data_IF_316602724699
#
_entry.id   IF_316602724699
#
_cell.length_a   1.000
_cell.length_b   1.000
_cell.length_c   1.000
_cell.angle_alpha   90.00
_cell.angle_beta   90.00
_cell.angle_gamma   90.00
#
_symmetry.space_group_name_H-M   'P 1'
#
loop_
_entity.id
_entity.type
_entity.pdbx_description
1 polymer ?
#
# COMPACT_ATOMS: atom_id res chain seq x y z
N UNK A 1 -9.79 18.66 -3.51
CA UNK A 1 -8.83 17.84 -3.54
C UNK A 1 -9.47 16.94 -2.67
N UNK A 2 -9.08 15.09 -3.28
CA UNK A 2 -9.42 14.03 -2.20
C UNK A 2 -7.59 14.02 -0.86
N UNK A 3 -8.14 13.97 0.00
CA UNK A 3 -6.78 14.03 0.79
C UNK A 3 -6.61 12.53 1.51
N UNK A 4 -5.51 11.84 1.97
CA UNK A 4 -5.59 10.39 2.08
C UNK A 4 -4.38 10.66 3.48
N UNK A 5 -4.80 10.08 4.57
CA UNK A 5 -3.72 10.08 5.55
C UNK A 5 -3.69 8.10 6.11
N UNK A 6 -3.32 7.78 7.20
CA UNK A 6 -3.25 6.44 7.29
C UNK A 6 -4.23 5.58 8.04
N UNK A 7 -4.78 6.55 8.60
CA UNK A 7 -6.35 6.15 9.18
C UNK A 7 -7.36 5.81 7.70
N UNK A 8 -7.55 6.44 6.67
CA UNK A 8 -8.22 6.30 5.49
C UNK A 8 -7.38 4.86 4.49
N UNK A 9 -5.84 4.93 4.92
CA UNK A 9 -5.16 3.70 4.06
C UNK A 9 -5.40 2.78 4.50
N UNK A 10 -5.40 2.68 5.98
CA UNK A 10 -6.15 1.17 6.80
C UNK A 10 -7.23 1.05 6.04
N UNK A 11 -8.42 1.66 6.45
CA UNK A 11 -10.06 1.30 6.09
C UNK A 11 -10.37 1.24 4.48
N UNK A 12 -9.26 1.73 3.37
CA UNK A 12 -9.65 1.30 1.80
C UNK A 12 -8.67 -0.37 1.94
N UNK A 13 -7.81 -1.17 2.72
CA UNK A 13 -6.59 -1.58 2.55
C UNK A 13 -7.97 -3.20 3.27
N UNK A 14 -8.22 -2.73 4.55
CA UNK A 14 -9.64 -3.65 5.03
C UNK A 14 -10.43 -3.67 4.44
N UNK A 15 -11.00 -3.18 3.68
CA UNK A 15 -12.36 -3.13 2.81
C UNK A 15 -11.90 -3.69 1.49
N UNK A 16 -10.53 -3.70 1.16
CA UNK A 16 -10.36 -4.78 -0.13
C UNK A 16 -9.99 -6.19 0.22
N UNK A 17 -9.34 -6.16 1.01
CA UNK A 17 -9.10 -7.49 2.30
C UNK A 17 -10.23 -8.28 2.08
N UNK A 18 -11.09 -7.94 2.64
CA UNK A 18 -13.02 -8.28 2.69
C UNK A 18 -13.35 -8.58 1.37
N UNK A 19 -12.87 -7.73 0.58
CA UNK A 19 -13.38 -7.65 -1.26
C UNK A 19 -12.79 -9.04 -1.50
N UNK A 20 -11.99 -9.21 -1.43
CA UNK A 20 -11.22 -10.31 -2.10
C UNK A 20 -11.63 -11.77 -1.31
N UNK A 21 -11.86 -11.65 -0.11
CA UNK A 21 -12.49 -13.01 0.31
C UNK A 21 -13.85 -13.27 -0.23
N UNK A 22 -14.62 -11.99 -0.89
CA UNK A 22 -16.07 -11.99 -1.32
C UNK A 22 -15.99 -12.30 -2.86
N UNK A 23 -14.52 -12.70 -3.48
CA UNK A 23 -14.23 -13.11 -4.58
C UNK A 23 -14.34 -12.02 -5.71
N UNK A 24 -14.21 -11.12 -5.15
CA UNK A 24 -13.93 -9.43 -6.09
C UNK A 24 -12.59 -8.98 -6.42
N UNK A 25 -11.84 -10.21 -6.52
CA UNK A 25 -10.19 -10.02 -7.36
C UNK A 25 -10.49 -11.03 -8.30
N UNK A 26 -10.32 -10.57 -9.35
CA UNK A 26 -10.18 -11.59 -10.76
C UNK A 26 -8.40 -12.58 -10.27
N UNK A 27 -8.57 -13.11 -11.43
CA UNK A 27 -7.23 -14.63 -11.31
C UNK A 27 -5.86 -13.42 -11.85
N UNK A 28 -6.18 -12.40 -12.53
CA UNK A 28 -4.95 -11.25 -12.85
C UNK A 28 -4.92 -10.50 -11.89
N UNK A 29 -5.36 -10.39 -10.42
CA UNK A 29 -5.47 -9.70 -9.28
C UNK A 29 -5.65 -8.21 -9.83
N UNK A 30 -6.63 -8.16 -10.72
CA UNK A 30 -7.80 -6.54 -11.11
C UNK A 30 -8.64 -6.72 -10.13
N UNK A 31 -9.35 -5.94 -9.50
CA UNK A 31 -10.65 -5.27 -8.68
C UNK A 31 -11.48 -5.44 -9.81
N UNK A 32 -13.07 -6.16 -9.41
CA UNK A 32 -14.20 -5.55 -9.90
C UNK A 32 -14.88 -4.49 -9.70
N UNK A 33 -15.79 -4.01 -9.92
CA UNK A 33 -16.54 -2.68 -9.77
C UNK A 33 -16.86 -2.49 -8.60
N UNK A 34 -17.87 -3.25 -7.92
CA UNK A 34 -17.76 -3.37 -6.60
C UNK A 34 -17.39 -3.21 -5.29
N UNK A 35 -16.09 -3.89 -6.22
CA UNK A 35 -15.04 -3.76 -5.27
C UNK A 35 -14.84 -2.18 -4.49
N UNK A 36 -14.72 -1.16 -5.41
CA UNK A 36 -14.51 0.20 -5.43
C UNK A 36 -15.53 0.84 -5.39
N UNK A 37 -16.77 0.29 -5.40
CA UNK A 37 -18.42 0.94 -4.94
C UNK A 37 -18.17 0.63 -3.11
N UNK A 38 -18.18 -0.96 -2.56
CA UNK A 38 -17.46 -0.99 -0.95
C UNK A 38 -16.65 -0.17 -0.26
N UNK A 39 -15.40 0.56 -1.14
CA UNK A 39 -14.14 1.40 -0.51
C UNK A 39 -14.92 2.68 -0.36
N UNK A 40 -15.34 3.00 -1.50
CA UNK A 40 -16.17 3.90 -1.54
C UNK A 40 -17.51 4.70 -0.30
N UNK A 41 -18.03 3.59 -0.15
CA UNK A 41 -19.16 3.58 1.06
C UNK A 41 -18.30 3.28 2.23
N UNK A 42 -17.40 2.28 2.23
CA UNK A 42 -16.54 2.22 3.63
C UNK A 42 -15.92 3.43 4.17
N UNK A 43 -15.43 4.36 3.32
CA UNK A 43 -14.98 5.63 3.52
C UNK A 43 -15.41 6.94 3.35
N UNK A 44 -17.05 6.50 3.59
CA UNK A 44 -18.27 7.59 3.55
C UNK A 44 -17.28 8.15 4.95
N UNK A 45 -17.26 10.00 5.03
CA UNK A 45 -17.52 10.61 6.24
C UNK A 45 -16.06 10.81 7.00
N UNK A 46 -14.88 10.23 6.18
CA UNK A 46 -13.77 9.78 6.38
C UNK A 46 -13.42 11.50 6.35
N UNK A 47 -13.69 12.34 4.99
CA UNK A 47 -13.74 13.62 4.70
C UNK A 47 -13.40 14.49 5.97
N UNK A 48 -14.42 14.06 6.57
CA UNK A 48 -14.88 14.92 7.55
C UNK A 48 -13.68 15.07 9.19
N UNK A 49 -12.88 14.10 8.96
CA UNK A 49 -11.39 13.92 9.73
C UNK A 49 -10.42 14.03 9.07
N UNK A 50 -10.13 14.02 7.98
CA UNK A 50 -9.17 13.69 6.66
C UNK A 50 -9.28 15.48 6.48
N UNK A 51 -10.30 15.62 6.35
CA UNK A 51 -10.04 17.33 5.63
C UNK A 51 -10.53 16.79 4.30
N UNK A 52 -10.29 17.47 2.86
CA UNK A 52 -10.89 17.62 1.55
C UNK A 52 -11.90 17.00 1.24
N UNK A 53 -12.17 16.36 0.01
CA UNK A 53 -13.56 15.79 -0.29
C UNK A 53 -13.62 14.35 0.11
N UNK A 54 -14.81 14.19 -0.18
CA UNK A 54 -15.58 12.79 0.05
C UNK A 54 -14.43 11.48 -1.37
N UNK A 55 -14.17 10.23 -0.54
CA UNK A 55 -13.39 9.51 -1.31
C UNK A 55 -14.27 8.56 -2.11
N UNK A 56 -14.31 9.01 -3.45
CA UNK A 56 -15.05 8.24 -4.88
C UNK A 56 -14.40 6.90 -5.27
N UNK A 57 -15.21 6.00 -5.95
CA UNK A 57 -14.85 4.87 -6.42
C UNK A 57 -13.63 4.91 -6.83
N UNK A 58 -13.47 5.42 -8.16
CA UNK A 58 -12.05 6.54 -8.65
C UNK A 58 -11.02 6.98 -7.86
N UNK A 59 -11.06 7.38 -6.63
CA UNK A 59 -10.01 7.67 -6.24
C UNK A 59 -9.36 6.68 -5.21
N UNK A 60 -10.22 6.02 -4.76
CA UNK A 60 -9.82 4.52 -4.16
C UNK A 60 -9.18 4.13 -4.71
N UNK A 61 -9.85 3.85 -6.09
CA UNK A 61 -8.82 2.74 -7.13
C UNK A 61 -7.25 3.50 -7.56
N UNK A 62 -7.64 4.70 -7.73
CA UNK A 62 -5.94 4.87 -8.05
C UNK A 62 -5.30 5.02 -6.54
N UNK A 63 -5.62 5.21 -4.81
CA UNK A 63 -5.02 5.31 -4.25
C UNK A 63 -4.44 3.66 -4.10
N UNK A 64 -5.06 2.53 -4.53
CA UNK A 64 -4.88 1.49 -4.76
C UNK A 64 -3.52 1.19 -5.15
N UNK A 65 -3.81 1.75 -6.73
CA UNK A 65 -2.60 1.68 -7.57
C UNK A 65 -1.11 2.29 -6.88
N UNK A 66 -1.29 3.47 -5.95
CA UNK A 66 0.08 3.93 -5.21
C UNK A 66 0.22 3.37 -4.48
N UNK A 67 -0.48 3.10 -3.49
CA UNK A 67 0.03 1.78 -2.34
C UNK A 67 0.72 0.74 -3.27
N UNK A 68 -0.11 -0.29 -4.41
CA UNK A 68 0.59 -1.18 -5.05
C UNK A 68 2.31 -0.73 -5.81
N UNK A 69 2.24 -0.30 -6.20
CA UNK A 69 3.33 0.55 -6.46
C UNK A 69 4.43 0.59 -5.08
N UNK A 70 3.85 1.23 -4.46
CA UNK A 70 4.97 1.36 -2.93
C UNK A 70 5.47 0.23 -2.54
N UNK A 71 4.33 -0.59 -2.08
CA UNK A 71 4.28 -1.91 -2.18
C UNK A 71 5.58 -2.97 -2.42
N UNK A 72 5.34 -2.79 -4.12
CA UNK A 72 6.69 -3.32 -4.76
C UNK A 72 7.58 -2.70 -4.95
N UNK A 73 8.16 -1.72 -4.20
CA UNK A 73 9.47 -0.89 -3.94
C UNK A 73 9.69 -1.58 -2.85
N UNK A 74 9.09 -1.72 -1.45
CA UNK A 74 9.09 -2.12 -0.20
C UNK A 74 9.80 -3.57 -0.23
N UNK A 75 8.83 -4.24 -1.33
CA UNK A 75 9.39 -5.69 -1.54
C UNK A 75 10.51 -6.28 -1.80
N UNK A 76 10.69 -5.19 -3.49
CA UNK A 76 12.04 -5.47 -3.94
C UNK A 76 13.30 -5.19 -3.23
N UNK A 77 12.92 -3.94 -2.33
CA UNK A 77 14.03 -3.64 -1.01
C UNK A 77 14.49 -5.40 -0.40
N UNK A 78 13.35 -5.83 0.06
CA UNK A 78 13.33 -6.86 1.09
C UNK A 78 13.99 -7.95 0.37
N UNK A 79 13.60 -8.05 -0.59
CA UNK A 79 14.13 -9.21 -1.29
C UNK A 79 15.58 -9.02 -1.53
N UNK A 80 16.25 -8.22 -1.95
CA UNK A 80 17.70 -7.72 -2.25
C UNK A 80 18.45 -8.48 -0.73
N UNK A 81 19.64 -8.70 -1.34
CA UNK A 81 20.86 -9.34 -0.35
C UNK A 81 21.39 -8.18 0.24
N UNK A 82 21.45 -8.18 1.71
CA UNK A 82 21.74 -7.02 2.57
C UNK A 82 21.13 -6.55 3.11
N UNK A 83 19.47 -6.26 2.81
CA UNK A 83 18.41 -4.99 3.34
C UNK A 83 17.79 -6.44 4.10
N UNK A 84 17.44 -5.77 5.14
CA UNK A 84 16.15 -6.48 6.24
C UNK A 84 14.59 -5.77 6.28
N UNK A 85 14.31 -5.74 7.83
CA UNK A 85 12.84 -5.60 7.99
C UNK A 85 13.45 -4.95 9.33
N UNK A 86 12.64 -3.56 10.05
CA UNK A 86 12.45 -3.55 11.28
C UNK A 86 10.90 -3.67 11.32
N UNK A 87 10.80 -4.41 12.23
CA UNK A 87 9.48 -5.20 12.04
C UNK A 87 8.43 -4.30 13.66
N UNK A 88 9.35 -3.47 14.30
CA UNK A 88 8.81 -2.41 15.21
C UNK A 88 8.40 -1.00 14.16
N UNK A 89 9.23 -0.59 13.45
CA UNK A 89 9.37 0.49 13.08
C UNK A 89 8.59 0.33 11.23
N UNK A 90 8.60 -0.53 10.84
CA UNK A 90 7.69 -0.81 9.70
C UNK A 90 8.48 -0.50 8.63
N UNK A 91 9.89 -0.62 8.46
CA UNK A 91 10.95 0.06 8.11
C UNK A 91 12.38 -1.08 7.15
N UNK A 92 12.40 -0.41 6.43
CA UNK A 92 13.65 -1.23 5.44
C UNK A 92 15.14 -0.74 6.03
N UNK A 93 15.55 -1.81 6.29
CA UNK A 93 17.35 -2.05 6.82
C UNK A 93 17.80 -2.51 6.29
N UNK A 94 19.24 -1.52 5.95
CA UNK A 94 20.52 -1.82 5.48
C UNK A 94 21.70 -1.11 6.21
N UNK A 95 23.07 -1.74 6.26
CA UNK A 95 24.15 -0.78 5.84
C UNK A 95 24.11 -0.14 5.05
N UNK A 96 24.85 1.03 5.26
CA UNK A 96 25.12 2.70 4.56
C UNK A 96 25.58 2.00 3.08
N UNK A 97 26.71 1.04 3.22
CA UNK A 97 27.39 1.08 2.08
C UNK A 97 26.44 0.05 1.14
N UNK A 98 25.52 -0.62 1.55
CA UNK A 98 24.09 -1.38 0.83
C UNK A 98 23.52 -0.35 0.21
N UNK A 99 23.05 0.71 0.94
CA UNK A 99 22.24 1.36 0.31
C UNK A 99 22.94 2.13 -0.71
N UNK A 100 24.08 2.90 -0.58
CA UNK A 100 24.99 3.41 -1.70
C UNK A 100 25.38 2.74 -2.77
N UNK A 101 25.46 1.29 -2.61
CA UNK A 101 25.14 0.29 -4.08
C UNK A 101 23.97 0.62 -4.40
N UNK A 102 22.73 0.06 -4.09
CA UNK A 102 21.76 0.46 -4.49
C UNK A 102 21.25 1.82 -4.91
N UNK A 103 21.56 2.55 -4.72
CA UNK A 103 20.67 4.45 -4.91
C UNK A 103 21.88 4.54 -5.80
N UNK A 104 22.95 4.11 -6.79
CA UNK A 104 23.96 4.51 -7.83
C UNK A 104 22.31 4.32 -8.97
N UNK A 105 22.00 3.17 -8.72
CA UNK A 105 20.95 2.55 -9.93
C UNK A 105 19.51 2.95 -9.54
N UNK A 106 19.23 3.10 -8.49
CA UNK A 106 17.61 3.47 -7.96
C UNK A 106 17.55 4.15 -6.88
N UNK A 107 17.99 5.85 -7.30
CA UNK A 107 18.16 6.91 -6.33
C UNK A 107 16.12 7.27 -5.61
N UNK A 108 15.42 6.80 -6.21
CA UNK A 108 14.10 7.17 -6.03
C UNK A 108 13.76 6.20 -5.23
N UNK A 109 14.31 4.90 -4.45
CA UNK A 109 14.08 4.27 -3.24
C UNK A 109 14.51 4.81 -2.02
N UNK A 110 15.59 5.97 -2.52
CA UNK A 110 16.65 6.79 -0.89
C UNK A 110 15.17 7.05 -0.12
N UNK A 111 13.80 7.32 -0.05
CA UNK A 111 12.90 7.92 0.59
C UNK A 111 12.61 6.59 1.46
N UNK A 112 12.82 5.27 1.00
CA UNK A 112 12.52 4.04 2.08
C UNK A 112 13.73 3.55 3.17
N UNK A 113 14.84 4.72 3.13
CA UNK A 113 16.17 5.07 4.18
C UNK A 113 14.98 5.04 5.39
N UNK A 114 13.83 6.53 5.56
CA UNK A 114 13.52 7.20 6.80
C UNK A 114 11.91 6.99 6.71
N UNK A 115 10.88 6.37 5.73
CA UNK A 115 9.43 6.23 5.08
C UNK A 115 8.96 4.98 5.96
N UNK A 116 8.80 4.84 6.97
CA UNK A 116 7.80 3.61 6.96
C UNK A 116 6.48 3.07 6.00
N UNK A 117 6.54 1.83 6.01
CA UNK A 117 5.56 1.22 5.45
C UNK A 117 4.48 0.25 6.16
N UNK A 118 3.96 0.70 6.93
CA UNK A 118 3.17 -0.08 8.15
C UNK A 118 2.05 -0.97 7.56
N UNK A 119 1.76 -0.85 5.71
CA UNK A 119 0.66 -1.28 5.24
C UNK A 119 1.64 -2.71 4.67
N UNK A 120 2.85 -3.05 4.92
CA UNK A 120 3.72 -4.17 4.33
C UNK A 120 3.06 -6.14 4.20
N UNK A 121 2.65 -6.26 5.22
CA UNK A 121 2.05 -7.30 5.95
C UNK A 121 0.45 -7.51 4.94
N UNK A 122 -0.30 -6.73 5.23
CA UNK A 122 -1.50 -6.12 4.45
C UNK A 122 -1.94 -6.57 3.07
N UNK A 123 -0.32 -6.07 2.89
CA UNK A 123 -0.26 -5.69 1.27
C UNK A 123 -0.02 -6.49 0.67
N UNK A 124 1.14 -7.53 1.03
CA UNK A 124 1.36 -9.19 0.86
C UNK A 124 0.25 -10.44 0.50
N UNK A 125 -1.31 -10.20 1.58
CA UNK A 125 -1.95 -10.66 2.07
C UNK A 125 -3.03 -10.56 0.39
N UNK A 126 -3.04 -9.11 0.52
CA UNK A 126 -4.09 -8.48 -0.35
C UNK A 126 -3.45 -9.02 -2.46
N UNK A 127 -2.10 -9.11 -2.26
CA UNK A 127 -1.28 -9.34 -3.45
C UNK A 127 -0.85 -10.53 -3.95
N UNK A 128 -0.55 -11.09 -2.50
CA UNK A 128 0.00 -12.42 -3.65
C UNK A 128 -0.89 -13.74 -2.31
N UNK A 129 -1.65 -13.32 -1.23
CA UNK A 129 -1.76 -14.26 -0.90
C UNK A 129 -3.26 -15.15 -1.23
N UNK A 130 -2.93 -17.00 -1.52
CA UNK A 130 -4.12 -17.74 -1.65
C UNK A 130 -5.28 -17.26 -1.12
N UNK A 131 -6.26 -17.28 -1.23
CA UNK A 131 -7.59 -17.86 -0.56
C UNK A 131 -7.60 -19.25 -0.64
#
# INVERSE_FOLDING_TARGET
RVKWNSSCDGMLLECLKKEKANGRMTSNSSWHADAWTAAEKALSGTELHSGGVAKSANSCSYRWTLLKKEYIQVKFLRDKSGFGWDHTKQLVTADDEVWDALLMAHEHLAKWKTTPFPYYDTMYDIVNGTV
#
